data_IF_006985459350
#
_entry.id   IF_006985459350
#
_cell.length_a   1.000
_cell.length_b   1.000
_cell.length_c   1.000
_cell.angle_alpha   90.00
_cell.angle_beta   90.00
_cell.angle_gamma   90.00
#
_symmetry.space_group_name_H-M   'P 1'
#
loop_
_entity.id
_entity.type
_entity.pdbx_description
1 polymer ?
#
# COMPACT_ATOMS: atom_id res chain seq x y z
N UNK A 1 16.24 -4.53 -0.51
CA UNK A 1 17.13 -3.94 -1.95
C UNK A 1 17.96 -4.46 -2.83
N UNK A 2 17.55 -4.55 -3.80
CA UNK A 2 18.08 -5.04 -5.18
C UNK A 2 18.27 -4.45 -6.45
N UNK A 3 19.49 -3.99 -6.66
CA UNK A 3 20.38 -2.55 -7.95
C UNK A 3 20.21 -3.47 -8.89
N UNK A 4 18.90 -3.98 -9.18
CA UNK A 4 18.35 -4.50 -10.76
C UNK A 4 18.41 -3.12 -12.04
N UNK A 5 19.16 -3.62 -13.11
CA UNK A 5 19.17 -2.44 -13.86
C UNK A 5 18.60 -2.88 -14.89
N UNK A 6 17.50 -2.09 -15.47
CA UNK A 6 16.57 -2.47 -16.69
C UNK A 6 17.16 -1.35 -17.42
N UNK A 7 17.58 -1.37 -18.46
CA UNK A 7 17.62 -0.53 -19.74
C UNK A 7 16.75 -0.71 -21.11
N UNK A 8 16.88 0.28 -22.01
CA UNK A 8 16.29 0.24 -22.85
C UNK A 8 17.28 0.98 -23.92
N UNK A 9 17.49 0.48 -25.08
CA UNK A 9 18.18 1.16 -26.45
C UNK A 9 19.79 1.44 -26.16
N UNK A 10 20.52 -0.03 -26.45
CA UNK A 10 21.28 0.04 -25.15
C UNK A 10 23.04 -0.77 -26.47
N UNK A 11 24.14 -0.10 -26.40
CA UNK A 11 25.13 -0.43 -26.88
C UNK A 11 25.72 -0.93 -25.67
N UNK A 12 25.83 -2.37 -25.56
CA UNK A 12 26.60 -3.36 -24.29
C UNK A 12 27.68 -4.12 -25.65
N UNK A 13 29.17 -4.17 -24.22
CA UNK A 13 30.30 -4.08 -24.66
C UNK A 13 30.53 -5.36 -23.56
N UNK A 14 30.60 -6.94 -24.51
CA UNK A 14 31.66 -7.52 -23.39
C UNK A 14 32.85 -7.58 -23.52
N UNK A 15 33.89 -7.52 -22.44
CA UNK A 15 35.44 -7.91 -22.13
C UNK A 15 35.83 -8.79 -23.45
N UNK A 16 37.28 -7.50 -24.00
CA UNK A 16 37.36 -8.56 -25.19
C UNK A 16 36.62 -9.08 -26.50
N UNK A 17 35.13 -8.36 -26.57
CA UNK A 17 34.45 -8.62 -27.76
C UNK A 17 33.66 -7.56 -28.51
N UNK A 18 33.84 -7.16 -29.26
CA UNK A 18 32.73 -6.28 -30.08
C UNK A 18 31.78 -5.70 -29.28
N UNK A 19 31.87 -4.36 -29.54
CA UNK A 19 30.04 -3.84 -28.62
C UNK A 19 28.84 -4.36 -30.01
N UNK A 20 27.50 -4.28 -29.02
CA UNK A 20 26.64 -5.17 -29.29
C UNK A 20 25.26 -4.23 -29.58
N UNK A 21 24.44 -3.86 -30.17
CA UNK A 21 23.30 -3.07 -30.08
C UNK A 21 22.12 -4.23 -29.51
N UNK A 22 21.16 -3.25 -28.98
CA UNK A 22 20.17 -4.20 -28.32
C UNK A 22 19.16 -3.44 -27.84
N UNK A 23 17.62 -3.97 -27.85
CA UNK A 23 16.45 -3.29 -27.89
C UNK A 23 16.29 -3.32 -25.84
N UNK A 24 16.83 -4.37 -25.41
CA UNK A 24 16.51 -4.40 -23.79
C UNK A 24 17.09 -4.89 -23.15
N UNK A 25 17.73 -4.79 -22.30
CA UNK A 25 18.84 -5.68 -21.39
C UNK A 25 18.08 -5.29 -19.80
N UNK A 26 18.38 -6.44 -19.08
CA UNK A 26 18.22 -6.54 -17.54
C UNK A 26 20.07 -6.84 -16.51
N UNK A 27 20.51 -6.22 -15.72
CA UNK A 27 21.28 -6.70 -14.92
C UNK A 27 20.70 -6.97 -13.97
N UNK A 28 21.08 -8.13 -13.05
CA UNK A 28 20.90 -8.40 -11.62
C UNK A 28 22.19 -7.39 -10.98
N UNK A 29 21.54 -6.82 -9.97
CA UNK A 29 22.25 -5.50 -9.50
C UNK A 29 23.10 -6.10 -8.25
N UNK A 30 23.34 -7.42 -8.11
CA UNK A 30 24.72 -7.63 -7.01
C UNK A 30 25.83 -8.07 -7.84
N UNK A 31 25.51 -7.93 -9.29
CA UNK A 31 26.83 -7.35 -10.53
C UNK A 31 27.39 -6.32 -10.96
N UNK A 32 26.60 -5.84 -10.35
CA UNK A 32 26.77 -3.70 -10.99
C UNK A 32 27.97 -2.93 -9.73
N UNK A 33 28.75 -2.68 -10.27
CA UNK A 33 29.75 -2.65 -9.23
C UNK A 33 30.17 -0.78 -9.61
N UNK A 34 29.78 -0.36 -10.69
CA UNK A 34 29.78 1.39 -10.76
C UNK A 34 28.55 1.86 -11.82
N UNK A 35 28.27 2.97 -11.58
CA UNK A 35 26.88 3.72 -12.51
C UNK A 35 27.62 4.89 -12.37
N UNK A 36 27.41 4.98 -13.21
CA UNK A 36 27.87 6.79 -14.22
C UNK A 36 26.71 7.41 -14.67
N UNK A 37 26.40 8.53 -13.39
CA UNK A 37 25.03 8.90 -13.36
C UNK A 37 25.60 10.18 -14.18
N UNK A 38 24.24 11.19 -14.76
CA UNK A 38 24.40 12.79 -15.80
C UNK A 38 25.14 13.84 -14.41
N UNK A 39 25.75 14.32 -14.90
CA UNK A 39 26.66 15.42 -13.98
C UNK A 39 25.69 16.60 -13.73
N UNK A 40 24.30 16.72 -13.80
CA UNK A 40 23.03 17.74 -13.82
C UNK A 40 22.10 17.11 -12.67
N UNK A 41 22.43 15.44 -12.27
CA UNK A 41 20.97 14.79 -11.34
C UNK A 41 21.12 15.57 -10.31
N UNK A 42 20.01 16.15 -9.24
CA UNK A 42 20.10 16.82 -8.16
C UNK A 42 20.24 15.72 -7.53
N UNK A 43 21.00 15.65 -6.45
CA UNK A 43 21.30 13.80 -5.82
C UNK A 43 20.93 14.14 -4.85
N UNK A 44 21.01 15.64 -3.85
CA UNK A 44 20.71 15.75 -2.90
C UNK A 44 18.77 15.98 -2.40
N UNK A 45 18.32 16.26 -3.49
CA UNK A 45 16.60 16.58 -3.68
C UNK A 45 16.19 14.93 -3.37
N UNK A 46 16.82 14.35 -3.97
CA UNK A 46 16.60 12.14 -4.47
C UNK A 46 16.73 11.59 -3.45
N UNK A 47 17.82 12.08 -2.66
CA UNK A 47 18.09 11.31 -1.61
C UNK A 47 17.53 11.60 -0.44
N UNK A 48 17.00 12.61 -0.23
CA UNK A 48 16.17 12.82 1.16
C UNK A 48 14.42 12.30 0.82
N UNK A 49 13.81 12.25 -0.14
CA UNK A 49 12.86 11.05 -0.39
C UNK A 49 12.63 9.37 -0.52
N UNK A 50 13.76 9.07 -0.28
CA UNK A 50 13.78 7.82 -0.05
C UNK A 50 13.30 7.23 1.15
N UNK A 51 13.32 7.89 2.06
CA UNK A 51 12.83 7.49 3.57
C UNK A 51 11.46 7.37 3.64
N UNK A 52 10.53 8.37 2.51
CA UNK A 52 9.12 8.31 2.95
C UNK A 52 8.18 7.15 1.75
N UNK A 53 9.08 6.50 1.13
CA UNK A 53 8.28 5.98 0.19
C UNK A 53 8.10 4.18 0.77
N UNK A 54 8.85 3.81 1.25
CA UNK A 54 8.26 2.02 2.09
C UNK A 54 7.05 2.02 2.36
N UNK A 55 5.94 1.41 1.42
CA UNK A 55 4.75 0.69 1.31
C UNK A 55 4.24 0.21 2.55
N UNK A 56 3.35 1.10 3.42
CA UNK A 56 3.03 1.05 4.70
C UNK A 56 2.33 -1.01 5.01
N UNK A 57 3.59 -1.60 5.02
CA UNK A 57 2.95 -3.04 5.20
C UNK A 57 1.54 -2.93 6.63
N UNK A 58 0.11 -2.57 5.89
CA UNK A 58 -0.46 -3.29 6.51
C UNK A 58 -0.60 -4.44 7.66
N UNK A 59 -0.53 -3.90 8.75
CA UNK A 59 0.03 -5.04 9.94
C UNK A 59 -1.34 -5.47 10.17
N UNK A 60 -1.55 -6.93 9.42
CA UNK A 60 -2.77 -7.82 9.39
C UNK A 60 -2.24 -8.27 10.96
N UNK A 61 -2.60 -7.45 11.83
CA UNK A 61 -2.95 -7.81 13.64
C UNK A 61 -4.01 -7.30 14.16
N UNK A 62 -5.20 -8.45 14.36
CA UNK A 62 -6.42 -8.09 15.06
C UNK A 62 -6.62 -7.97 16.13
N UNK A 63 -7.00 -7.11 16.60
CA UNK A 63 -7.73 -7.08 18.24
C UNK A 63 -9.48 -5.97 18.29
N UNK A 64 -9.80 -7.19 17.84
CA UNK A 64 -11.40 -7.08 18.55
C UNK A 64 -11.32 -5.80 19.48
N UNK A 65 -11.92 -4.97 19.48
CA UNK A 65 -12.45 -4.34 20.65
C UNK A 65 -13.73 -4.00 20.52
N UNK A 66 -14.64 -4.62 20.89
CA UNK A 66 -16.15 -4.23 21.26
C UNK A 66 -16.23 -3.27 22.76
N UNK A 67 -17.13 -2.21 22.57
CA UNK A 67 -17.67 -1.58 23.48
C UNK A 67 -18.11 -0.39 22.68
N UNK A 68 -19.81 -0.58 23.35
CA UNK A 68 -20.63 -1.35 23.69
C UNK A 68 -21.91 -0.37 23.53
N UNK A 69 -23.05 -1.66 23.94
CA UNK A 69 -24.56 -0.85 24.36
C UNK A 69 -25.60 0.11 24.07
N UNK A 70 -25.89 -0.88 23.19
CA UNK A 70 -27.63 -0.14 22.37
C UNK A 70 -28.64 -1.37 22.23
N UNK A 71 -28.53 -2.00 23.89
CA UNK A 71 -29.89 -3.10 23.93
C UNK A 71 -31.19 -2.72 23.92
N UNK A 72 -31.32 -3.55 23.06
CA UNK A 72 -33.73 -3.40 22.69
C UNK A 72 -34.04 -4.08 22.08
N UNK A 73 -33.87 -5.36 21.87
CA UNK A 73 -34.96 -5.96 20.88
C UNK A 73 -36.49 -5.88 21.47
N UNK A 74 -37.25 -5.59 21.60
CA UNK A 74 -38.81 -6.07 21.42
C UNK A 74 -39.02 -6.72 22.68
N UNK A 75 -39.73 -6.81 23.43
CA UNK A 75 -40.56 -7.06 24.42
C UNK A 75 -41.25 -6.29 25.28
N UNK A 76 -42.67 -5.78 25.21
CA UNK A 76 -43.41 -5.59 26.01
C UNK A 76 -45.12 -5.24 25.56
N UNK A 77 -45.43 -6.16 24.63
CA UNK A 77 -47.08 -6.35 25.02
C UNK A 77 -47.60 -6.57 26.06
N UNK A 78 -48.10 -6.04 26.76
CA UNK A 78 -48.87 -6.11 27.78
C UNK A 78 -49.87 -5.15 28.24
N UNK A 79 -51.38 -5.34 27.53
CA UNK A 79 -52.35 -4.56 28.19
C UNK A 79 -52.49 -3.68 29.21
N UNK A 80 -52.91 -2.31 28.88
CA UNK A 80 -53.56 -1.68 29.67
C UNK A 80 -55.42 -1.47 29.63
N UNK A 81 -56.20 -1.76 29.99
CA UNK A 81 -57.22 -1.53 30.62
C UNK A 81 -57.52 -0.43 31.28
N UNK A 82 -58.11 0.57 30.54
CA UNK A 82 -58.96 1.70 30.98
C UNK A 82 -59.98 2.02 29.75
N UNK A 83 -61.74 1.53 29.96
CA UNK A 83 -62.23 2.08 31.24
C UNK A 83 -63.19 3.22 30.35
N UNK A 84 -64.31 2.93 29.83
CA UNK A 84 -65.01 3.96 28.80
C UNK A 84 -66.45 3.02 29.80
N UNK A 85 -67.41 4.00 30.86
CA UNK A 85 -68.12 4.91 31.56
C UNK A 85 -68.64 4.99 30.33
N UNK A 86 -70.38 4.45 29.87
CA UNK A 86 -71.50 5.55 29.55
C UNK A 86 -72.61 4.73 28.44
N UNK A 87 -73.51 4.22 29.84
CA UNK A 87 -74.48 3.89 29.36
C UNK A 87 -75.62 5.39 30.14
N UNK A 88 -76.70 6.14 30.03
CA UNK A 88 -77.89 5.31 29.18
C UNK A 88 -78.75 6.06 28.29
N UNK A 89 -79.54 5.00 27.08
CA UNK A 89 -81.41 5.12 27.84
C UNK A 89 -81.68 4.35 26.27
#
# INVERSE_FOLDING_TARGET
MSMNVHMKNIKFTVKGKPPVSMDHLTIRGNNVRYVILPDSIPLDTLLVDDAKRLPKVKSLAGRGRGRGRGRGIKKLGQKAVLGNHESPV
#
